data_IF_761278018713
#
_entry.id   IF_761278018713
#
_cell.length_a   1.000
_cell.length_b   1.000
_cell.length_c   1.000
_cell.angle_alpha   90.00
_cell.angle_beta   90.00
_cell.angle_gamma   90.00
#
_symmetry.space_group_name_H-M   'P 1'
#
loop_
_entity.id
_entity.type
_entity.pdbx_description
1 polymer ?
#
# COMPACT_ATOMS: atom_id res chain seq x y z
N UNK A 1 -18.86 -4.71 21.53
CA UNK A 1 -18.15 -5.05 20.95
C UNK A 1 -16.93 -4.01 20.36
N UNK A 2 -15.56 -4.34 20.96
CA UNK A 2 -14.19 -4.00 20.99
C UNK A 2 -13.73 -3.64 19.47
N UNK A 3 -14.28 -1.95 19.49
CA UNK A 3 -13.70 -1.33 18.27
C UNK A 3 -12.01 -1.55 17.89
N UNK A 4 -11.34 -1.25 18.71
CA UNK A 4 -10.39 -1.68 18.94
C UNK A 4 -9.57 -3.27 17.81
N UNK A 5 -10.54 -3.82 18.57
CA UNK A 5 -10.10 -5.41 18.07
C UNK A 5 -10.82 -5.82 16.30
N UNK A 6 -11.29 -4.71 16.28
CA UNK A 6 -11.76 -4.66 14.44
C UNK A 6 -10.87 -3.69 13.67
N UNK A 7 -10.56 -3.11 14.19
CA UNK A 7 -9.59 -2.08 13.57
C UNK A 7 -8.23 -2.39 12.32
N UNK A 8 -7.56 -3.18 12.98
CA UNK A 8 -6.35 -4.08 12.09
C UNK A 8 -6.75 -4.78 11.12
N UNK A 9 -8.05 -5.65 11.41
CA UNK A 9 -8.87 -6.82 10.24
C UNK A 9 -9.67 -5.52 8.80
N UNK A 10 -9.97 -4.71 9.65
CA UNK A 10 -10.54 -3.48 8.43
C UNK A 10 -9.92 -3.19 7.71
N UNK A 11 -8.97 -2.05 8.27
CA UNK A 11 -7.51 -2.03 7.76
C UNK A 11 -6.86 -3.05 6.61
N UNK A 12 -6.34 -4.17 7.16
CA UNK A 12 -6.01 -4.78 6.12
C UNK A 12 -6.64 -5.07 5.10
N UNK A 13 -7.99 -5.44 4.73
CA UNK A 13 -8.94 -5.86 4.73
C UNK A 13 -9.10 -4.55 3.24
N UNK A 14 -9.59 -3.50 3.87
CA UNK A 14 -9.33 -2.10 3.40
C UNK A 14 -8.07 -1.76 2.43
N UNK A 15 -6.82 -2.38 2.47
CA UNK A 15 -5.59 -1.84 2.33
C UNK A 15 -5.55 -2.72 1.02
N UNK A 16 -6.17 -4.36 1.39
CA UNK A 16 -5.85 -5.26 0.42
C UNK A 16 -6.91 -4.89 -1.05
N UNK A 17 -8.22 -4.55 -0.70
CA UNK A 17 -9.24 -4.08 -1.35
C UNK A 17 -8.42 -2.79 -2.35
N UNK A 18 -8.12 -1.81 -1.81
CA UNK A 18 -7.95 -0.90 -2.79
C UNK A 18 -6.55 -1.01 -3.41
N UNK A 19 -5.45 -1.92 -2.73
CA UNK A 19 -4.49 -2.59 -3.72
C UNK A 19 -4.69 -2.78 -4.77
N UNK A 20 -5.90 -4.21 -4.84
CA UNK A 20 -6.48 -4.70 -5.72
C UNK A 20 -7.17 -3.94 -7.10
N UNK A 21 -7.94 -2.91 -5.91
CA UNK A 21 -8.55 -2.10 -6.72
C UNK A 21 -7.10 -1.27 -8.50
N UNK A 22 -6.34 -0.59 -7.80
CA UNK A 22 -5.00 -0.60 -8.17
C UNK A 22 -5.15 -0.86 -9.34
N UNK A 23 -4.71 -2.25 -9.17
CA UNK A 23 -4.04 -3.14 -9.83
C UNK A 23 -4.50 -4.09 -11.07
N UNK A 24 -6.43 -3.65 -10.59
CA UNK A 24 -7.34 -3.72 -11.68
C UNK A 24 -7.25 -2.33 -12.48
N UNK A 25 -7.15 -1.11 -12.25
CA UNK A 25 -6.35 0.01 -13.13
C UNK A 25 -5.85 0.07 -13.63
N UNK A 26 -4.01 -0.85 -13.71
CA UNK A 26 -3.15 -0.83 -14.19
C UNK A 26 -3.37 -1.86 -15.46
N UNK A 27 -4.07 -3.05 -14.96
CA UNK A 27 -4.17 -4.49 -15.69
C UNK A 27 -5.78 -3.57 -17.11
N UNK A 28 -6.30 -2.87 -16.76
CA UNK A 28 -7.17 -2.14 -17.71
C UNK A 28 -6.56 -0.94 -18.59
N UNK A 29 -5.93 -0.33 -18.31
CA UNK A 29 -4.75 0.15 -19.21
C UNK A 29 -3.60 -0.12 -19.50
N UNK A 30 -3.27 -1.28 -19.50
CA UNK A 30 -2.53 -2.30 -20.24
C UNK A 30 -3.13 -2.63 -21.09
N UNK A 31 -4.20 -3.34 -21.10
CA UNK A 31 -5.17 -4.16 -22.34
C UNK A 31 -5.53 -3.31 -23.55
N UNK A 32 -6.11 -2.02 -23.17
CA UNK A 32 -6.45 -1.26 -23.83
C UNK A 32 -6.01 0.09 -24.04
N UNK A 33 -4.75 0.85 -23.78
CA UNK A 33 -3.72 1.54 -23.79
C UNK A 33 -2.36 1.46 -24.17
N UNK A 34 -1.73 0.46 -23.36
CA UNK A 34 -0.47 0.51 -22.82
C UNK A 34 0.26 -0.81 -23.26
N UNK A 35 -0.39 -1.49 -23.58
CA UNK A 35 0.53 -2.90 -23.77
C UNK A 35 1.35 -2.98 -25.31
N UNK A 36 1.40 -2.20 -26.23
CA UNK A 36 2.00 -2.21 -27.07
C UNK A 36 2.98 -1.38 -27.32
N UNK A 37 3.48 -0.44 -25.97
CA UNK A 37 4.18 0.79 -25.69
C UNK A 37 5.63 0.18 -25.31
N UNK A 38 6.93 -0.38 -25.98
CA UNK A 38 7.79 -0.54 -25.70
C UNK A 38 8.12 -0.30 -24.20
N UNK A 39 8.66 -1.14 -23.19
CA UNK A 39 8.37 -1.05 -21.54
C UNK A 39 8.03 -0.73 -20.64
N UNK A 40 6.56 0.55 -21.05
CA UNK A 40 5.59 0.83 -20.42
C UNK A 40 4.67 -0.32 -20.40
N UNK A 41 4.02 -0.57 -21.28
CA UNK A 41 3.23 -2.29 -21.84
C UNK A 41 3.59 -3.24 -20.13
N UNK A 42 4.65 -3.65 -20.15
CA UNK A 42 5.15 -4.55 -19.44
C UNK A 42 5.32 -4.58 -17.89
N UNK A 43 5.53 -3.28 -17.58
CA UNK A 43 5.59 -2.71 -16.33
C UNK A 43 3.82 -2.47 -16.13
N UNK A 44 2.88 -1.80 -16.77
CA UNK A 44 1.70 -1.64 -16.60
C UNK A 44 1.25 -3.47 -16.23
N UNK A 45 1.60 -4.14 -16.79
CA UNK A 45 1.52 -5.89 -16.07
C UNK A 45 2.36 -6.01 -15.25
N UNK A 46 3.13 -5.95 -15.32
CA UNK A 46 4.40 -6.51 -13.41
C UNK A 46 3.72 -5.78 -12.55
N UNK A 47 3.22 -4.56 -12.69
CA UNK A 47 2.54 -3.49 -11.76
C UNK A 47 0.88 -4.35 -10.92
N UNK A 48 0.35 -4.53 -11.93
CA UNK A 48 -1.07 -5.17 -11.63
C UNK A 48 -1.07 -6.42 -11.23
N UNK A 49 -0.05 -7.30 -11.94
CA UNK A 49 0.03 -9.01 -11.45
C UNK A 49 0.66 -8.52 -9.79
N UNK A 50 1.64 -7.84 -9.26
CA UNK A 50 2.38 -7.65 -8.16
C UNK A 50 1.39 -7.31 -7.12
N UNK A 51 0.43 -6.48 -7.92
CA UNK A 51 -1.18 -5.74 -6.51
C UNK A 51 -1.84 -6.37 -6.31
N UNK A 52 -2.09 -7.36 -7.30
CA UNK A 52 -3.25 -8.11 -6.98
C UNK A 52 -2.38 -9.71 -6.67
N UNK A 53 -1.26 -9.82 -6.77
CA UNK A 53 -0.54 -11.14 -5.71
C UNK A 53 -0.23 -10.44 -4.35
N UNK A 54 0.14 -9.31 -4.03
CA UNK A 54 0.46 -8.53 -2.72
C UNK A 54 -1.25 -8.67 -1.99
N UNK A 55 -2.30 -8.14 -2.81
CA UNK A 55 -3.17 -8.11 -2.42
C UNK A 55 -3.93 -9.80 -1.72
N UNK A 56 -3.39 -10.54 -2.37
CA UNK A 56 -3.87 -11.61 -1.62
C UNK A 56 -3.44 -12.33 -0.95
N UNK A 57 -2.15 -12.14 -0.58
CA UNK A 57 -1.19 -12.60 -0.16
C UNK A 57 -1.51 -11.35 1.27
N UNK A 58 -1.65 -10.46 1.25
CA UNK A 58 -2.36 -9.68 2.61
C UNK A 58 -3.06 -9.94 3.19
N UNK A 59 -4.51 -11.14 2.45
CA UNK A 59 -5.27 -11.78 3.33
C UNK A 59 -5.38 -12.71 3.90
N UNK A 60 -4.08 -13.43 3.52
CA UNK A 60 -3.67 -14.82 4.11
C UNK A 60 -2.61 -14.84 5.93
N UNK A 61 -3.12 -14.97 6.62
CA UNK A 61 -2.47 -15.14 7.78
C UNK A 61 -2.19 -13.67 8.88
N UNK A 62 -1.21 -13.74 9.40
CA UNK A 62 -0.61 -12.63 9.89
C UNK A 62 0.57 -11.91 9.14
N UNK A 63 0.56 -10.92 8.49
CA UNK A 63 1.00 -10.91 6.66
C UNK A 63 2.54 -9.90 7.84
N UNK A 64 3.85 -10.50 7.41
CA UNK A 64 4.80 -9.92 8.22
C UNK A 64 5.18 -8.51 7.97
N UNK A 65 6.04 -7.59 8.15
CA UNK A 65 6.39 -6.18 7.90
C UNK A 65 6.75 -6.20 6.38
N UNK A 66 7.30 -6.94 5.84
CA UNK A 66 8.58 -7.22 4.48
C UNK A 66 6.49 -6.88 3.53
N UNK A 67 6.04 -7.95 3.64
CA UNK A 67 5.05 -7.69 2.72
C UNK A 67 3.96 -6.72 2.64
N UNK A 68 4.10 -5.99 3.62
CA UNK A 68 3.26 -4.43 4.12
C UNK A 68 4.30 -3.41 2.81
N UNK A 69 5.94 -3.81 3.36
CA UNK A 69 6.75 -2.84 2.92
C UNK A 69 6.57 -3.04 1.31
N UNK A 70 6.99 -4.65 1.00
CA UNK A 70 6.93 -4.56 -0.50
C UNK A 70 5.53 -3.90 -1.11
N UNK A 71 3.99 -3.85 -0.68
CA UNK A 71 2.38 -3.27 -1.10
C UNK A 71 3.05 -1.85 -1.29
N UNK A 72 3.31 -1.09 -0.23
CA UNK A 72 3.88 -0.33 -0.56
C UNK A 72 4.61 0.50 -1.75
N UNK A 73 5.94 -0.23 -1.50
CA UNK A 73 6.50 -0.37 -2.42
C UNK A 73 6.45 -0.13 -4.31
N UNK A 74 5.21 -1.44 -4.46
CA UNK A 74 4.99 -1.57 -5.70
C UNK A 74 3.76 0.17 -5.65
N UNK A 75 3.21 0.37 -4.83
CA UNK A 75 2.02 1.76 -5.28
C UNK A 75 3.01 3.18 -4.89
N UNK A 76 4.11 3.31 -4.11
CA UNK A 76 5.31 4.05 -4.69
C UNK A 76 5.48 4.33 -6.02
N UNK A 77 6.00 2.97 -6.27
CA UNK A 77 6.76 3.33 -7.99
C UNK A 77 5.52 3.61 -8.96
N UNK A 78 4.55 2.89 -9.09
CA UNK A 78 3.15 3.45 -9.69
C UNK A 78 3.26 5.09 -9.55
N UNK A 79 3.36 5.77 -8.25
CA UNK A 79 3.30 7.06 -8.06
C UNK A 79 4.47 7.82 -8.84
N UNK A 80 5.02 7.09 -8.59
CA UNK A 80 6.21 7.73 -9.24
C UNK A 80 6.71 7.18 -10.31
N UNK A 81 6.55 6.68 -10.89
CA UNK A 81 5.80 6.26 -12.68
C UNK A 81 4.85 7.88 -13.49
N UNK A 82 3.95 7.56 -12.43
CA UNK A 82 2.99 8.71 -12.85
C UNK A 82 3.02 9.92 -13.03
N UNK A 83 4.48 10.55 -12.16
CA UNK A 83 4.42 11.75 -11.63
C UNK A 83 5.66 12.00 -12.34
N UNK A 84 7.13 10.69 -13.19
CA UNK A 84 7.93 10.55 -14.16
C UNK A 84 7.00 11.22 -15.24
N UNK A 85 6.18 10.48 -15.77
CA UNK A 85 5.66 10.48 -17.25
C UNK A 85 5.16 11.69 -17.10
N UNK A 86 4.67 12.27 -16.51
CA UNK A 86 4.37 14.18 -16.40
C UNK A 86 5.31 15.30 -16.41
N UNK A 87 6.54 14.63 -16.11
CA UNK A 87 7.24 15.79 -15.57
C UNK A 87 8.68 15.66 -16.55
N UNK A 88 9.22 14.63 -16.51
CA UNK A 88 10.61 14.22 -17.30
C UNK A 88 10.31 13.16 -18.49
N UNK A 89 9.42 12.46 -18.14
CA UNK A 89 8.95 11.18 -19.14
C UNK A 89 9.54 10.08 -18.57
N UNK A 90 9.30 9.20 -18.98
CA UNK A 90 10.22 7.77 -19.08
C UNK A 90 10.03 6.68 -19.82
N UNK A 91 11.30 6.49 -20.25
CA UNK A 91 11.39 5.83 -21.62
C UNK A 91 11.11 6.50 -22.56
N UNK A 92 10.93 7.54 -22.92
CA UNK A 92 10.70 8.72 -23.88
C UNK A 92 8.84 8.73 -23.95
N UNK A 93 8.49 7.93 -23.06
CA UNK A 93 7.15 8.30 -22.83
C UNK A 93 6.71 9.59 -21.85
N UNK A 94 5.50 10.04 -22.36
CA UNK A 94 4.85 11.35 -21.59
C UNK A 94 3.31 11.11 -21.63
N UNK A 95 3.21 11.87 -20.57
CA UNK A 95 1.73 12.08 -20.21
C UNK A 95 0.89 13.16 -19.72
N UNK A 96 0.21 13.89 -19.92
CA UNK A 96 -0.40 15.34 -19.65
C UNK A 96 -2.10 14.86 -18.96
N UNK A 97 -1.77 15.87 -17.58
CA UNK A 97 -2.76 15.72 -16.98
C UNK A 97 -3.10 14.44 -16.37
N UNK A 98 -4.78 14.56 -16.13
CA UNK A 98 -5.16 13.59 -15.65
C UNK A 98 -6.18 12.55 -16.89
N UNK A 99 -5.04 12.14 -17.62
CA UNK A 99 -5.06 11.46 -18.93
C UNK A 99 -4.51 9.66 -19.08
N UNK A 100 -4.76 9.33 -19.38
CA UNK A 100 -6.55 8.73 -19.64
C UNK A 100 -7.72 8.52 -18.53
N UNK A 101 -8.39 9.78 -18.61
CA UNK A 101 -9.53 10.01 -17.72
C UNK A 101 -10.86 9.02 -17.91
N UNK A 102 -11.01 8.60 -17.29
CA UNK A 102 -11.14 8.78 -15.71
C UNK A 102 -10.00 7.85 -14.88
N UNK A 103 -9.55 6.70 -15.49
CA UNK A 103 -8.09 6.04 -15.01
C UNK A 103 -7.31 6.35 -14.63
N UNK A 104 -6.67 7.82 -14.69
CA UNK A 104 -5.10 8.04 -14.15
C UNK A 104 -6.12 9.05 -13.27
N UNK A 105 -7.03 9.30 -12.80
CA UNK A 105 -7.38 9.87 -11.60
C UNK A 105 -7.57 8.53 -10.21
N UNK A 106 -8.86 7.70 -11.13
CA UNK A 106 -8.48 6.29 -9.76
C UNK A 106 -7.67 5.98 -9.15
N UNK A 107 -6.13 5.90 -10.34
CA UNK A 107 -5.41 5.42 -10.06
C UNK A 107 -4.17 6.47 -9.08
N UNK A 108 -4.43 6.89 -9.02
CA UNK A 108 -4.43 8.06 -7.96
C UNK A 108 -4.70 8.21 -6.93
N UNK A 109 -6.19 7.92 -6.86
CA UNK A 109 -6.71 7.74 -5.66
C UNK A 109 -6.59 6.55 -5.12
N UNK A 110 -6.61 5.59 -5.30
CA UNK A 110 -6.37 4.00 -5.00
C UNK A 110 -5.15 3.89 -4.65
N UNK A 111 -4.00 4.53 -5.27
CA UNK A 111 -2.42 4.21 -4.80
C UNK A 111 -2.36 5.33 -3.34
N UNK A 112 -2.95 6.65 -3.28
CA UNK A 112 -2.74 6.99 -2.16
C UNK A 112 -3.75 6.78 -1.06
N UNK A 113 -5.15 6.13 -1.54
CA UNK A 113 -5.67 5.52 -0.11
C UNK A 113 -4.79 3.90 -0.26
N UNK A 114 -3.81 3.65 -0.54
CA UNK A 114 -3.14 1.98 -0.44
C UNK A 114 -2.91 2.59 0.53
N UNK A 115 -1.34 3.90 0.47
CA UNK A 115 -0.30 4.27 1.45
C UNK A 115 -0.91 4.42 2.32
N UNK A 116 -1.58 5.20 2.46
CA UNK A 116 -2.51 5.64 3.69
C UNK A 116 -2.92 4.98 4.62
N UNK A 117 -3.64 3.97 4.27
CA UNK A 117 -4.54 2.32 4.65
C UNK A 117 -3.22 1.52 5.49
N UNK A 118 -2.16 1.71 4.77
CA UNK A 118 -0.32 1.09 5.29
C UNK A 118 -0.11 1.37 5.91
N UNK A 119 0.12 2.49 6.07
CA UNK A 119 0.60 3.85 7.03
C UNK A 119 -0.40 3.59 8.64
N UNK A 120 -1.59 4.25 8.21
CA UNK A 120 -2.42 4.13 9.64
C UNK A 120 -2.08 2.32 9.92
N UNK A 121 -2.20 1.36 9.04
CA UNK A 121 -2.29 -0.20 9.78
C UNK A 121 -0.92 -0.27 10.72
N UNK A 122 0.28 0.15 9.82
CA UNK A 122 1.43 0.02 10.46
C UNK A 122 1.91 0.89 11.76
N UNK A 123 1.24 2.19 11.89
CA UNK A 123 0.79 2.65 12.98
C UNK A 123 0.47 1.76 13.91
N UNK A 124 -0.62 1.49 13.88
CA UNK A 124 -1.52 0.76 14.78
C UNK A 124 -0.97 -0.32 15.05
N UNK A 125 -0.20 -1.12 14.52
CA UNK A 125 0.72 -2.51 14.90
C UNK A 125 2.15 -1.80 15.52
N UNK A 126 2.56 -0.70 15.21
CA UNK A 126 3.68 -0.43 15.98
C UNK A 126 3.20 0.05 17.65
N UNK A 127 2.32 0.59 17.61
CA UNK A 127 1.42 1.43 19.02
C UNK A 127 1.02 0.22 20.34
N UNK A 128 0.34 -0.75 19.29
CA UNK A 128 0.14 -2.19 20.28
C UNK A 128 1.45 -2.76 20.94
N UNK A 129 2.31 -2.87 19.89
CA UNK A 129 3.41 -3.56 20.42
C UNK A 129 4.35 -2.95 21.28
N UNK A 130 4.31 -1.37 21.54
CA UNK A 130 4.94 -0.98 22.06
C UNK A 130 3.86 -0.35 23.69
N UNK A 131 2.41 -0.57 23.93
CA UNK A 131 1.98 -0.77 24.76
C UNK A 131 2.11 -2.55 25.58
N UNK A 132 2.21 -2.89 24.69
CA UNK A 132 3.07 -4.35 25.27
C UNK A 132 3.87 -4.53 26.02
N UNK A 133 4.57 -3.60 25.41
CA UNK A 133 6.37 -4.02 26.13
C UNK A 133 6.77 -3.27 26.84
N UNK A 134 5.83 -2.19 27.75
CA UNK A 134 6.08 -1.55 28.74
C UNK A 134 5.64 -2.02 29.88
N UNK A 135 6.68 -2.94 30.62
CA UNK A 135 6.92 -3.60 31.82
C UNK A 135 5.91 -3.02 32.56
N UNK A 136 5.31 -2.79 33.35
CA UNK A 136 4.94 -1.97 34.86
C UNK A 136 6.68 -2.10 35.50
N UNK A 137 7.23 -0.93 35.74
CA UNK A 137 8.16 -0.53 36.77
C UNK A 137 7.56 -0.81 38.43
N UNK A 138 7.37 -2.28 38.94
CA UNK A 138 7.26 -2.11 39.82
C UNK A 138 8.13 -0.92 40.95
N UNK A 139 7.43 -0.01 41.58
CA UNK A 139 8.96 0.81 42.47
C UNK A 139 9.00 -0.24 43.55
N UNK A 140 10.76 -0.55 43.09
CA UNK A 140 11.02 -0.68 44.74
C UNK A 140 11.06 -0.36 45.66
N UNK A 141 9.36 -0.37 46.18
CA UNK A 141 9.40 -0.08 47.50
C UNK A 141 10.10 -0.33 48.47
N UNK A 142 11.52 0.47 48.74
CA UNK A 142 11.94 0.74 50.10
C UNK A 142 11.29 -0.55 50.84
N UNK A 143 12.02 -1.15 51.23
CA UNK A 143 12.30 -1.94 52.62
C UNK A 143 13.70 -2.37 52.88
N UNK A 144 14.42 -0.68 53.35
CA UNK A 144 15.36 -1.16 54.32
C UNK A 144 15.22 0.14 55.38
N UNK A 145 14.03 -0.34 56.05
CA UNK A 145 14.07 0.51 57.44
C UNK A 145 13.84 -0.90 58.38
N UNK A 146 14.99 -1.12 58.75
CA UNK A 146 15.28 -1.64 60.24
C UNK A 146 16.84 -2.04 60.73
#
# INVERSE_FOLDING_TARGET
MNIQRLLVPTLRSASAATLAAGGYIHAHLYVDEYRFIHVIGPLFLLQASASFALAALLLVGTPPLLLRAAAAGVTLGALAGFIASRTVGVFGFTEHGLQPAPQALLSLLTETGTLLLLSIWQMTVTRQQRAARTPVRTPLRERATH
#
